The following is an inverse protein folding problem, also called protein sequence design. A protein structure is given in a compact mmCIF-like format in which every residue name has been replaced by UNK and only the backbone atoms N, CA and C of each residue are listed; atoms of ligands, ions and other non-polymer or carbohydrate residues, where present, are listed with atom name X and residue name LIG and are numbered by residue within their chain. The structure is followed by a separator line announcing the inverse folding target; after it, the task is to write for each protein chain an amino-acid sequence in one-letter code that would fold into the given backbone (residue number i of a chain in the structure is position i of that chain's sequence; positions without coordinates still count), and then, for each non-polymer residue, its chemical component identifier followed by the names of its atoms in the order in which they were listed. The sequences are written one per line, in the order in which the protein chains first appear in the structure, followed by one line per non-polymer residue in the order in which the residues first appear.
data_IF_605809179046
#
_entry.id   IF_605809179046
#
_cell.length_a   1.000
_cell.length_b   1.000
_cell.length_c   1.000
_cell.angle_alpha   90.00
_cell.angle_beta   90.00
_cell.angle_gamma   90.00
#
_symmetry.space_group_name_H-M   'P 1'
#
loop_
_entity.id
_entity.type
_entity.pdbx_description
1 polymer ?
#
# COMPACT_ATOMS: atom_id res chain seq x y z
N UNK A 1 -2.05 -20.39 -1.77
CA UNK A 1 -1.77 -18.77 -1.67
C UNK A 1 -2.57 -18.35 -1.32
N UNK A 2 -2.89 -17.24 -0.42
CA UNK A 2 -3.95 -16.41 -0.46
C UNK A 2 -3.79 -15.47 -1.54
N UNK A 3 -4.55 -15.71 -2.53
CA UNK A 3 -4.82 -14.80 -4.02
C UNK A 3 -4.74 -13.76 -3.95
N UNK A 4 -6.04 -13.34 -3.45
CA UNK A 4 -6.48 -12.11 -3.24
C UNK A 4 -5.99 -11.15 -2.04
N UNK A 5 -5.42 -11.61 -0.87
CA UNK A 5 -4.20 -10.24 -0.58
C UNK A 5 -3.06 -9.85 -1.50
N UNK A 6 -2.70 -10.77 -2.15
CA UNK A 6 -1.52 -10.26 -2.89
C UNK A 6 -1.98 -9.64 -3.88
N UNK A 7 -3.16 -9.57 -4.80
CA UNK A 7 -3.06 -8.85 -5.34
C UNK A 7 -3.83 -7.79 -5.39
N UNK A 8 -4.98 -7.77 -3.93
CA UNK A 8 -4.88 -6.15 -3.21
C UNK A 8 -3.70 -5.53 -2.67
N UNK A 9 -2.38 -6.11 -2.40
CA UNK A 9 -1.50 -5.27 -2.30
C UNK A 9 -0.77 -5.12 -3.86
N UNK A 10 -0.84 -5.93 -4.36
CA UNK A 10 -0.57 -5.03 -5.74
C UNK A 10 -1.23 -4.19 -6.35
N UNK A 11 -2.26 -4.28 -6.11
CA UNK A 11 -3.39 -3.16 -7.05
C UNK A 11 -2.65 -1.82 -6.00
N UNK A 12 -2.65 -1.81 -5.08
CA UNK A 12 -2.08 -0.63 -3.66
C UNK A 12 -0.96 -0.32 -4.23
N UNK A 13 -0.19 -1.22 -4.53
CA UNK A 13 1.53 -0.41 -5.13
C UNK A 13 1.32 0.10 -6.24
N UNK A 14 0.53 -0.42 -7.19
CA UNK A 14 0.23 0.17 -8.94
C UNK A 14 0.04 1.37 -8.07
N UNK A 15 -1.42 2.02 -7.40
CA UNK A 15 -1.60 3.11 -6.66
C UNK A 15 -0.55 4.04 -6.20
N UNK A 16 0.29 3.87 -5.91
CA UNK A 16 1.39 4.82 -5.47
C UNK A 16 1.67 6.00 -6.23
N UNK A 17 1.61 6.71 -6.09
CA UNK A 17 1.90 8.00 -6.90
C UNK A 17 3.46 7.85 -7.18
N UNK A 18 3.96 8.21 -8.31
CA UNK A 18 5.00 8.19 -8.72
C UNK A 18 6.60 9.06 -8.13
N UNK A 19 5.99 10.15 -7.59
CA UNK A 19 7.10 10.44 -6.56
C UNK A 19 7.43 10.28 -5.26
N UNK A 20 6.40 8.80 -4.93
CA UNK A 20 6.97 7.83 -3.72
C UNK A 20 7.78 7.16 -4.38
N UNK A 21 7.16 6.39 -5.60
CA UNK A 21 8.46 5.62 -6.15
C UNK A 21 9.88 6.39 -6.62
N UNK A 22 9.98 7.52 -6.90
CA UNK A 22 11.24 8.05 -6.75
C UNK A 22 12.03 8.35 -5.25
N UNK A 23 11.08 8.34 -4.45
CA UNK A 23 11.92 8.92 -3.35
C UNK A 23 12.23 7.46 -2.51
N UNK A 24 11.14 6.39 -2.47
CA UNK A 24 11.89 4.98 -2.42
C UNK A 24 13.47 4.60 -3.23
N UNK A 25 13.55 5.12 -3.85
CA UNK A 25 15.02 4.75 -4.94
C UNK A 25 16.35 6.13 -4.27
N UNK A 26 15.76 6.47 -3.05
CA UNK A 26 16.59 7.70 -2.49
C UNK A 26 17.87 7.37 -1.36
N UNK A 27 19.23 7.77 -1.60
CA UNK A 27 20.08 7.09 -0.77
C UNK A 27 19.95 8.06 0.67
N UNK A 28 18.72 8.98 0.55
CA UNK A 28 19.00 9.58 1.91
C UNK A 28 17.61 8.79 3.10
N UNK A 29 18.12 8.49 3.64
CA UNK A 29 17.19 7.85 4.87
C UNK A 29 15.89 8.50 5.21
N UNK A 30 15.97 9.78 5.38
CA UNK A 30 15.15 10.37 5.61
C UNK A 30 13.64 10.27 4.70
N UNK A 31 14.23 10.67 3.20
CA UNK A 31 13.62 10.93 2.25
C UNK A 31 12.79 9.67 1.89
N UNK A 32 13.89 7.95 1.91
CA UNK A 32 12.92 7.06 2.16
C UNK A 32 12.18 6.21 2.69
N UNK A 33 12.64 7.26 4.42
CA UNK A 33 11.64 6.42 5.23
C UNK A 33 10.31 7.16 5.14
N UNK A 34 10.16 8.35 4.58
CA UNK A 34 8.60 9.21 4.27
C UNK A 34 8.17 8.48 3.24
N UNK A 35 8.89 8.03 1.94
CA UNK A 35 7.85 7.42 1.33
C UNK A 35 7.40 5.97 1.38
N UNK A 36 8.16 5.20 2.64
CA UNK A 36 7.92 3.51 3.02
C UNK A 36 6.65 4.19 3.94
N UNK A 37 6.30 5.32 4.56
CA UNK A 37 5.42 5.62 5.62
C UNK A 37 4.52 5.87 4.30
N UNK A 38 4.85 6.58 3.51
CA UNK A 38 3.30 6.70 2.86
C UNK A 38 2.60 5.33 2.11
N UNK A 39 3.48 4.61 1.54
CA UNK A 39 3.29 3.85 0.58
C UNK A 39 2.55 2.45 2.05
N UNK A 40 2.81 2.71 3.21
CA UNK A 40 2.38 1.24 4.11
C UNK A 40 1.20 2.14 4.38
N UNK A 41 0.97 3.47 4.46
CA UNK A 41 -1.03 4.21 4.35
C UNK A 41 -1.26 3.64 3.52
N UNK A 42 -0.82 3.53 2.19
CA UNK A 42 -1.73 3.43 1.12
C UNK A 42 -2.27 1.77 0.92
N UNK A 43 -1.07 0.70 1.43
CA UNK A 43 -1.39 -0.45 1.70
C UNK A 43 -2.67 -0.53 3.09
N UNK A 44 -1.90 -0.30 4.13
CA UNK A 44 -3.05 -0.26 5.19
C UNK A 44 -4.61 0.29 4.44
N UNK A 45 -4.81 1.19 3.91
CA UNK A 45 -5.96 1.77 3.66
C UNK A 45 -6.88 0.75 2.46
N UNK A 46 -5.67 0.14 2.18
CA UNK A 46 -6.55 -0.80 0.95
C UNK A 46 -6.99 -1.83 1.33
N UNK A 47 -6.20 -2.63 2.59
CA UNK A 47 -6.57 -3.70 3.10
C UNK A 47 -7.80 -3.28 4.11
N UNK A 48 -8.31 -2.58 4.98
CA UNK A 48 -9.17 -1.72 5.44
C UNK A 48 -10.40 -1.54 4.68
N UNK A 49 -10.65 -1.44 3.09
CA UNK A 49 -11.69 -1.35 2.36
C UNK A 49 -12.34 -2.92 2.21
N UNK A 50 -11.12 -3.87 1.93
CA UNK A 50 -11.26 -5.00 1.77
C UNK A 50 -12.05 -5.75 3.55
N UNK A 51 -11.59 -5.37 4.08
CA UNK A 51 -12.31 -5.72 5.50
C UNK A 51 -13.87 -5.51 6.11
N UNK A 52 -14.03 -4.00 5.12
CA UNK A 52 -15.06 -3.28 5.19
C UNK A 52 -16.10 -4.07 4.13
N UNK A 53 -15.91 -4.65 3.08
CA UNK A 53 -16.70 -5.10 2.01
C UNK A 53 -16.85 -6.44 2.48
N UNK A 54 -16.56 -7.30 3.40
CA UNK A 54 -16.26 -8.59 3.92
C UNK A 54 -17.06 -8.12 5.51
N UNK A 55 -17.25 -7.08 5.62
CA UNK A 55 -18.44 -6.91 6.87
C UNK A 55 -19.29 -7.72 6.91
N UNK A 56 -20.46 -8.35 8.22
CA UNK A 56 -21.02 -9.91 8.52
C UNK A 56 -21.98 -9.50 7.22
N UNK A 57 -22.37 -11.16 6.85
CA UNK A 57 -23.68 -11.55 6.50
C UNK A 57 -24.70 -11.17 7.38
N UNK A 58 -25.28 -9.97 6.64
CA UNK A 58 -26.70 -9.64 7.36
C UNK A 58 -28.00 -10.59 7.32
#
# INVERSE_FOLDING_TARGET
MNTNLASTILAAIERAPQWVRHELESKDPVIRCRAEETLAAIISSALAAIEREQGPER
#
